data_IF_941116366909
#
_entry.id   IF_941116366909
#
_cell.length_a   1.000
_cell.length_b   1.000
_cell.length_c   1.000
_cell.angle_alpha   90.00
_cell.angle_beta   90.00
_cell.angle_gamma   90.00
#
_symmetry.space_group_name_H-M   'P 1'
#
loop_
_entity.id
_entity.type
_entity.pdbx_description
1 polymer ?
#
# COMPACT_ATOMS: atom_id res chain seq x y z
N UNK A 1 -26.45 -0.42 9.25
CA UNK A 1 -25.10 -0.78 9.02
C UNK A 1 -24.30 0.45 7.86
N UNK A 2 -22.84 0.85 8.36
CA UNK A 2 -22.02 2.14 7.79
C UNK A 2 -20.92 1.29 7.53
N UNK A 3 -20.88 1.66 6.14
CA UNK A 3 -19.37 1.19 5.39
C UNK A 3 -18.33 2.43 4.63
N UNK A 4 -17.23 2.00 4.91
CA UNK A 4 -16.31 3.37 4.74
C UNK A 4 -15.22 2.57 3.55
N UNK A 5 -15.03 3.15 2.94
CA UNK A 5 -13.68 3.19 1.59
C UNK A 5 -12.73 3.75 1.55
N UNK A 6 -11.17 3.45 2.26
CA UNK A 6 -10.53 4.15 2.59
C UNK A 6 -9.47 4.05 1.74
N UNK A 7 -9.33 5.00 0.75
CA UNK A 7 -8.29 4.92 -0.24
C UNK A 7 -6.89 5.51 -0.01
N UNK A 8 -5.71 4.99 -0.22
CA UNK A 8 -4.90 5.40 0.13
C UNK A 8 -3.24 5.90 -0.88
N UNK A 9 -2.98 6.34 -0.80
CA UNK A 9 -1.81 6.65 -2.35
C UNK A 9 -0.41 6.49 -1.86
N UNK A 10 -0.04 6.18 -2.94
CA UNK A 10 2.07 5.95 -2.54
C UNK A 10 2.66 6.74 -1.46
N UNK A 11 2.17 8.14 -1.57
CA UNK A 11 2.95 9.06 -0.97
C UNK A 11 2.61 9.20 0.39
N UNK A 12 1.41 8.76 0.89
CA UNK A 12 0.97 8.80 1.96
C UNK A 12 1.84 6.79 3.01
N UNK A 13 1.93 5.85 1.87
CA UNK A 13 2.28 4.67 2.43
C UNK A 13 4.26 3.92 2.40
N UNK A 14 4.36 5.80 1.55
CA UNK A 14 5.87 5.09 1.34
C UNK A 14 6.90 6.48 1.81
N UNK A 15 8.03 6.28 2.16
CA UNK A 15 9.37 7.44 2.48
C UNK A 15 9.87 7.79 1.07
N UNK A 16 9.90 6.48 0.59
CA UNK A 16 11.03 6.67 -0.89
C UNK A 16 10.76 5.37 -1.89
N UNK A 17 11.63 4.84 -2.53
CA UNK A 17 11.20 3.55 -3.42
C UNK A 17 11.38 2.85 -3.43
N UNK A 18 10.30 1.75 -2.91
CA UNK A 18 10.63 0.64 -2.54
C UNK A 18 10.54 0.50 -0.43
N UNK A 19 10.30 1.86 0.10
CA UNK A 19 10.67 1.80 1.37
C UNK A 19 9.12 2.68 1.94
N UNK A 20 8.20 1.57 2.24
CA UNK A 20 7.14 1.29 2.99
C UNK A 20 7.30 2.57 4.59
N UNK A 21 6.38 3.36 4.76
CA UNK A 21 6.48 3.97 5.93
C UNK A 21 5.52 2.64 6.65
N UNK A 22 6.01 2.03 7.66
CA UNK A 22 5.52 0.75 8.57
C UNK A 22 5.05 1.37 10.10
N UNK A 23 4.97 2.57 10.27
CA UNK A 23 5.08 3.32 11.81
C UNK A 23 3.67 3.97 11.24
N UNK A 24 3.30 4.48 10.09
CA UNK A 24 2.40 5.27 9.53
C UNK A 24 0.94 4.07 9.35
N UNK A 25 1.24 2.88 8.65
CA UNK A 25 0.36 2.17 8.36
C UNK A 25 -0.33 1.70 9.46
N UNK A 26 0.91 1.32 10.52
CA UNK A 26 0.24 0.69 11.91
C UNK A 26 -0.48 1.54 12.15
N UNK A 27 -0.20 2.85 12.13
CA UNK A 27 -1.35 4.14 12.99
C UNK A 27 -2.58 3.88 12.09
N UNK A 28 -2.64 3.56 10.69
CA UNK A 28 -3.91 3.59 10.13
C UNK A 28 -4.70 2.30 10.53
N UNK A 29 -3.96 1.50 10.63
CA UNK A 29 -4.61 -0.03 11.47
C UNK A 29 -5.24 0.31 12.37
N UNK A 30 -5.03 1.01 13.26
CA UNK A 30 -5.35 1.34 15.12
C UNK A 30 -6.58 1.90 14.74
N UNK A 31 -6.80 3.18 14.00
CA UNK A 31 -7.86 4.11 13.66
C UNK A 31 -8.67 2.86 12.53
N UNK A 32 -8.54 2.05 12.09
CA UNK A 32 -9.34 0.93 11.13
C UNK A 32 -10.32 0.53 12.36
N UNK A 33 -8.83 -0.27 13.22
CA UNK A 33 -9.56 -1.51 14.08
C UNK A 33 -10.70 -0.06 15.18
N UNK A 34 -10.72 0.92 15.61
CA UNK A 34 -11.57 1.81 16.04
C UNK A 34 -12.86 1.68 15.24
N UNK A 35 -12.71 2.21 13.89
CA UNK A 35 -14.10 1.79 13.25
C UNK A 35 -14.51 0.28 13.45
N UNK A 36 -14.06 -0.32 13.21
CA UNK A 36 -14.46 -1.73 13.39
C UNK A 36 -15.35 -2.24 14.56
N UNK A 37 -14.47 -2.14 15.92
CA UNK A 37 -14.66 -1.75 16.80
C UNK A 37 -16.16 -1.13 17.23
N UNK A 38 -16.43 -0.17 16.53
CA UNK A 38 -18.11 0.72 16.46
C UNK A 38 -18.66 -0.02 15.41
N UNK A 39 -18.93 -1.37 14.93
CA UNK A 39 -19.51 -1.73 14.22
C UNK A 39 -19.69 -1.43 12.94
N UNK A 40 -18.77 -0.48 11.96
CA UNK A 40 -18.28 0.16 11.20
C UNK A 40 -17.67 -0.92 10.20
N UNK A 41 -17.91 -1.20 9.17
CA UNK A 41 -17.53 -2.01 8.00
C UNK A 41 -16.38 -0.75 7.27
N UNK A 42 -14.74 -1.46 7.02
CA UNK A 42 -14.12 -0.48 6.01
C UNK A 42 -13.18 -1.85 5.12
N UNK A 43 -13.16 -1.04 4.32
CA UNK A 43 -12.64 -1.57 2.85
C UNK A 43 -11.30 -0.88 2.60
N UNK A 44 -10.11 -1.08 2.59
CA UNK A 44 -8.62 -0.32 2.38
C UNK A 44 -8.17 -0.88 0.55
N UNK A 45 -7.97 0.36 -0.01
CA UNK A 45 -7.87 0.12 -1.45
C UNK A 45 -6.82 1.24 -1.28
N UNK A 46 -5.89 0.41 -1.44
CA UNK A 46 -4.04 0.56 -0.82
C UNK A 46 -3.49 0.85 -2.64
N UNK A 47 -2.84 1.87 -2.53
CA UNK A 47 -1.62 1.73 -3.49
C UNK A 47 -0.27 1.24 -3.79
N UNK A 48 0.70 1.39 -4.32
CA UNK A 48 1.89 1.20 -3.32
C UNK A 48 3.09 -0.15 -4.42
N UNK A 49 2.59 -0.64 -5.23
CA UNK A 49 2.51 -1.96 -5.56
C UNK A 49 4.02 -1.88 -6.53
N UNK A 50 3.58 -0.81 -7.40
CA UNK A 50 4.78 -0.73 -8.84
C UNK A 50 6.29 -0.20 -7.81
N UNK A 51 5.93 0.90 -6.68
CA UNK A 51 6.80 1.39 -5.84
C UNK A 51 7.58 0.53 -5.37
N UNK A 52 6.88 -0.65 -4.57
CA UNK A 52 7.66 -2.02 -4.07
C UNK A 52 8.34 -2.73 -4.70
N UNK A 53 7.91 -2.68 -6.21
CA UNK A 53 8.61 -3.62 -6.97
C UNK A 53 10.01 -2.81 -7.45
N UNK A 54 9.55 -1.76 -7.72
CA UNK A 54 10.98 -0.53 -8.41
C UNK A 54 12.02 -0.64 -7.45
N UNK A 55 11.52 -0.80 -5.71
CA UNK A 55 12.75 -1.23 -4.96
C UNK A 55 13.17 -2.64 -4.97
N UNK A 56 12.49 -3.55 -5.18
CA UNK A 56 12.81 -4.52 -4.96
C UNK A 56 13.85 -5.09 -6.15
N UNK A 57 13.75 -4.43 -7.61
CA UNK A 57 14.31 -4.76 -8.66
C UNK A 57 15.44 -3.16 -8.96
N UNK A 58 16.12 -2.81 -7.54
CA UNK A 58 16.99 -1.40 -7.48
C UNK A 58 16.69 -0.11 -9.12
N UNK A 59 15.32 -0.30 -8.68
CA UNK A 59 14.71 0.64 -10.41
C UNK A 59 15.54 2.03 -9.68
N UNK A 60 15.60 3.45 -10.28
CA UNK A 60 15.96 4.81 -10.07
C UNK A 60 14.48 5.23 -10.11
N UNK A 61 13.88 5.05 -11.44
CA UNK A 61 12.89 5.59 -11.88
C UNK A 61 11.24 4.64 -12.52
N UNK A 62 10.65 5.19 -12.13
CA UNK A 62 9.25 4.65 -12.86
C UNK A 62 9.39 3.95 -14.12
N UNK A 63 9.05 2.73 -14.73
CA UNK A 63 9.21 2.23 -15.75
C UNK A 63 8.11 2.47 -16.46
N UNK A 64 8.69 3.08 -17.78
CA UNK A 64 7.30 3.87 -19.01
C UNK A 64 6.61 2.92 -19.87
N UNK A 65 6.91 1.58 -19.38
CA UNK A 65 6.18 0.66 -20.24
C UNK A 65 5.54 -0.15 -19.69
N UNK A 66 4.31 -0.52 -20.22
CA UNK A 66 3.11 -1.67 -19.25
C UNK A 66 3.42 -2.59 -18.67
N UNK A 67 4.23 -3.99 -19.88
CA UNK A 67 4.68 -4.79 -19.28
C UNK A 67 5.73 -4.81 -17.76
N UNK A 68 6.65 -4.25 -17.99
CA UNK A 68 7.38 -3.11 -16.94
C UNK A 68 6.77 -3.08 -15.49
N UNK A 69 5.83 -2.22 -16.13
CA UNK A 69 5.42 -1.40 -14.76
C UNK A 69 4.28 -2.89 -14.08
N UNK A 70 3.52 -3.71 -14.90
CA UNK A 70 3.09 -5.28 -14.63
C UNK A 70 4.27 -5.79 -13.72
N UNK A 71 5.15 -6.26 -14.13
CA UNK A 71 6.12 -6.99 -13.77
C UNK A 71 6.12 -6.26 -12.07
N UNK A 72 6.79 -4.83 -11.59
CA UNK A 72 6.90 -4.24 -10.61
C UNK A 72 5.91 -4.16 -9.77
N UNK A 73 4.07 -4.15 -10.46
CA UNK A 73 3.25 -4.51 -9.42
C UNK A 73 3.21 -6.07 -9.15
N UNK A 74 3.46 -7.18 -9.79
CA UNK A 74 3.52 -8.09 -8.98
C UNK A 74 4.55 -8.61 -8.13
N UNK A 75 5.57 -8.05 -8.37
CA UNK A 75 6.85 -8.32 -7.62
C UNK A 75 6.35 -7.29 -6.22
N UNK A 76 5.79 -6.50 -6.32
CA UNK A 76 5.61 -5.43 -5.34
C UNK A 76 4.20 -5.46 -4.34
N UNK A 77 3.31 -6.16 -4.91
CA UNK A 77 2.11 -6.69 -4.50
C UNK A 77 2.23 -7.21 -3.09
N UNK A 78 3.13 -8.35 -3.60
CA UNK A 78 3.27 -9.59 -2.49
C UNK A 78 3.88 -9.04 -0.99
N UNK A 79 5.07 -7.95 -1.17
CA UNK A 79 5.32 -7.15 -0.43
C UNK A 79 4.37 -6.09 0.26
N UNK A 80 3.65 -5.78 -0.41
CA UNK A 80 2.70 -4.57 0.00
C UNK A 80 1.60 -5.19 0.78
N UNK A 81 0.79 -6.58 0.59
CA UNK A 81 -0.03 -6.99 0.90
C UNK A 81 0.30 -7.82 2.91
N UNK A 82 2.14 -7.69 2.95
CA UNK A 82 2.74 -8.41 4.11
C UNK A 82 2.86 -6.92 4.77
N UNK A 83 2.60 -5.97 4.21
CA UNK A 83 2.31 -4.66 5.40
C UNK A 83 1.08 -4.51 6.17
N UNK A 84 0.47 -4.81 5.54
CA UNK A 84 -1.39 -4.80 6.02
C UNK A 84 -1.92 -6.24 6.78
N UNK A 85 -1.21 -7.41 7.07
CA UNK A 85 -1.37 -8.71 7.13
C UNK A 85 -1.20 -8.58 8.55
#
# INVERSE_FOLDING_TARGET
>A
MHRIVIKLGTGILTKGIGEIDTIRIQAICRQIAELRNRNIEVLVVSSGAIGMGMGNLKLRSRPTTLPKQQACASIGQSRLIQCWQ
#
